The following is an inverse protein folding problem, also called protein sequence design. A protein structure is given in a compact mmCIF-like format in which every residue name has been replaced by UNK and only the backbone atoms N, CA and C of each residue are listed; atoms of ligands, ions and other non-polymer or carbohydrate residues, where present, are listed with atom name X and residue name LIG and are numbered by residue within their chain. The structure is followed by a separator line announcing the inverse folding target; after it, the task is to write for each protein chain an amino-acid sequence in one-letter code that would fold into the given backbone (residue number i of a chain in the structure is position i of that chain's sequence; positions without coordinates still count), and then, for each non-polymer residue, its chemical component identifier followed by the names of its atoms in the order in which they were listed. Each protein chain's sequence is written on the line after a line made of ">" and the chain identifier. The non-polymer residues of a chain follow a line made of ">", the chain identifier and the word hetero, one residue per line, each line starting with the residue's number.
data_IF_819558375835
#
_entry.id   IF_819558375835
#
_cell.length_a   1.000
_cell.length_b   1.000
_cell.length_c   1.000
_cell.angle_alpha   90.00
_cell.angle_beta   90.00
_cell.angle_gamma   90.00
#
_symmetry.space_group_name_H-M   'P 1'
#
loop_
_entity.id
_entity.type
_entity.pdbx_description
1 polymer ?
#
# COMPACT_ATOMS: atom_id res chain seq x y z
N UNK A 1 -1.76 6.71 -14.77
CA UNK A 1 -1.30 8.35 -14.93
C UNK A 1 0.61 7.95 -14.62
N UNK A 2 0.72 9.03 -14.03
CA UNK A 2 2.60 9.15 -13.77
C UNK A 2 2.55 8.55 -12.78
N UNK A 3 3.48 7.75 -12.26
CA UNK A 3 3.75 7.01 -10.63
C UNK A 3 4.14 8.21 -9.75
N UNK A 4 4.36 9.40 -9.86
CA UNK A 4 4.27 10.38 -9.15
C UNK A 4 2.94 11.27 -8.70
N UNK A 5 2.14 10.85 -9.63
CA UNK A 5 0.28 11.10 -8.96
C UNK A 5 0.25 10.21 -8.30
N UNK A 6 0.50 8.98 -8.73
CA UNK A 6 -0.29 7.61 -7.64
C UNK A 6 0.30 7.54 -6.67
N UNK A 7 1.86 7.87 -6.16
CA UNK A 7 2.17 8.27 -4.62
C UNK A 7 1.20 9.41 -4.44
N UNK A 8 1.14 10.47 -5.06
CA UNK A 8 0.64 11.76 -3.87
C UNK A 8 -0.85 11.66 -3.72
N UNK A 9 -1.30 11.24 -4.88
CA UNK A 9 -3.12 10.89 -4.46
C UNK A 9 -3.10 9.57 -3.44
N UNK A 10 -2.26 8.69 -3.89
CA UNK A 10 -2.65 7.79 -2.45
C UNK A 10 -2.44 8.47 -0.77
N UNK A 11 -1.05 9.12 -1.08
CA UNK A 11 -0.60 10.00 0.33
C UNK A 11 -1.70 10.87 0.80
N UNK A 12 -1.93 11.68 -0.16
CA UNK A 12 -3.36 12.37 0.27
C UNK A 12 -4.85 11.75 0.61
N UNK A 13 -5.02 10.73 0.29
CA UNK A 13 -6.18 10.05 0.69
C UNK A 13 -6.05 9.50 2.34
N UNK A 14 -4.65 9.15 2.12
CA UNK A 14 -4.21 8.34 3.39
C UNK A 14 -4.43 9.21 4.57
N UNK A 15 -4.07 10.77 4.59
CA UNK A 15 -3.95 11.86 5.75
C UNK A 15 -5.45 12.19 5.87
N UNK A 16 -6.49 11.45 4.86
CA UNK A 16 -8.06 11.49 5.31
C UNK A 16 -7.86 10.58 6.75
N UNK A 17 -7.43 9.43 6.66
CA UNK A 17 -7.15 7.95 7.63
C UNK A 17 -6.57 8.94 8.81
N UNK A 18 -5.61 10.05 9.21
CA UNK A 18 -4.66 10.41 9.88
C UNK A 18 -5.38 10.79 11.17
N UNK A 19 -6.36 11.31 11.68
CA UNK A 19 -6.51 11.17 12.78
C UNK A 19 -6.96 10.16 13.70
N UNK A 20 -7.44 8.96 13.18
CA UNK A 20 -7.82 7.32 13.05
C UNK A 20 -6.10 6.62 13.46
N UNK A 21 -5.98 7.28 12.50
CA UNK A 21 -3.95 5.76 12.49
C UNK A 21 -3.36 6.65 13.68
N UNK A 22 -3.50 8.13 14.01
CA UNK A 22 -2.73 8.85 14.65
C UNK A 22 -3.14 8.60 16.15
N UNK A 23 -3.93 7.91 16.48
CA UNK A 23 -4.59 7.59 17.79
C UNK A 23 -3.82 6.57 18.47
N UNK A 24 -3.41 6.19 17.64
CA UNK A 24 -2.26 4.52 17.63
C UNK A 24 -1.53 4.95 18.84
N UNK A 25 -0.98 6.70 18.76
CA UNK A 25 0.20 6.80 19.38
C UNK A 25 1.65 6.90 19.20
N UNK A 26 1.46 5.42 18.07
CA UNK A 26 2.58 4.96 17.83
C UNK A 26 3.26 5.33 16.71
N UNK A 27 4.48 6.27 16.34
CA UNK A 27 5.15 6.55 15.20
C UNK A 27 5.72 5.81 14.44
N UNK A 28 6.53 4.24 14.93
CA UNK A 28 6.54 3.50 14.17
C UNK A 28 5.35 3.00 12.92
N UNK A 29 4.20 2.60 13.62
CA UNK A 29 3.19 2.16 13.22
C UNK A 29 2.81 3.21 11.76
N UNK A 30 2.94 4.48 12.36
CA UNK A 30 2.54 5.60 11.44
C UNK A 30 3.35 5.79 10.25
N UNK A 31 4.77 5.68 10.70
CA UNK A 31 6.15 5.07 9.64
C UNK A 31 5.65 4.40 8.53
N UNK A 32 5.73 2.75 9.23
CA UNK A 32 5.55 1.41 8.67
C UNK A 32 4.22 1.61 7.37
N UNK A 33 2.92 1.92 7.93
CA UNK A 33 1.83 2.29 7.30
C UNK A 33 2.43 2.97 6.03
N UNK A 34 3.14 4.43 6.32
CA UNK A 34 3.50 5.13 5.29
C UNK A 34 4.12 5.08 3.83
N UNK A 35 5.09 4.00 5.05
CA UNK A 35 6.07 3.65 3.33
C UNK A 35 5.74 2.02 2.77
N UNK A 36 4.61 1.78 3.59
CA UNK A 36 3.71 0.41 2.86
C UNK A 36 2.41 0.91 1.62
N UNK A 37 1.98 2.55 1.78
CA UNK A 37 1.13 3.29 1.05
C UNK A 37 2.12 3.54 0.10
N UNK A 38 2.90 4.32 0.48
CA UNK A 38 3.83 4.96 -0.81
C UNK A 38 4.30 3.63 -2.22
N UNK A 39 5.16 2.52 -1.02
CA UNK A 39 5.15 1.47 -1.86
C UNK A 39 3.90 0.84 -3.02
N UNK A 40 2.87 0.63 -2.26
CA UNK A 40 1.86 0.02 -2.87
C UNK A 40 1.41 1.04 -3.26
N UNK A 41 0.64 1.97 -3.80
CA UNK A 41 0.91 2.99 -5.01
C UNK A 41 1.48 2.74 -6.44
N UNK A 42 2.55 2.18 -5.72
CA UNK A 42 3.51 2.08 -7.22
C UNK A 42 4.02 0.64 -7.57
N UNK A 43 3.19 -0.48 -6.52
CA UNK A 43 3.27 -1.91 -7.01
C UNK A 43 2.66 -2.21 -8.20
N UNK A 44 1.59 -2.23 -8.48
CA UNK A 44 0.95 -2.52 -9.64
C UNK A 44 1.05 -2.11 -11.12
N UNK A 45 1.96 -1.12 -10.83
CA UNK A 45 2.91 -0.98 -12.56
C UNK A 45 4.18 -1.65 -12.30
N UNK A 46 4.24 -2.95 -11.57
CA UNK A 46 5.34 -3.78 -11.86
C UNK A 46 5.42 -4.80 -12.51
N UNK A 47 4.25 -4.67 -13.27
CA UNK A 47 3.95 -5.68 -14.23
C UNK A 47 4.54 -5.13 -15.55
N UNK A 48 4.75 -3.95 -15.52
CA UNK A 48 5.50 -2.81 -16.84
C UNK A 48 7.10 -2.28 -16.55
N UNK A 49 8.11 -2.80 -17.53
CA UNK A 49 9.12 -2.45 -17.75
C UNK A 49 9.40 -1.26 -17.56
N UNK A 50 8.54 -0.28 -18.12
CA UNK A 50 8.84 1.13 -18.15
C UNK A 50 8.34 2.19 -16.96
N UNK A 51 8.03 1.19 -15.92
CA UNK A 51 6.64 1.81 -15.08
C UNK A 51 8.25 3.00 -13.78
N UNK A 52 7.82 3.81 -13.18
CA UNK A 52 7.92 4.29 -12.23
C UNK A 52 8.97 3.44 -10.87
N UNK A 53 8.31 2.52 -10.44
CA UNK A 53 8.91 1.71 -9.26
C UNK A 53 9.94 1.08 -10.14
N UNK A 54 10.31 0.97 -11.54
CA UNK A 54 11.56 0.24 -12.14
C UNK A 54 12.49 1.54 -12.11
N UNK A 55 12.51 2.68 -12.52
CA UNK A 55 13.49 3.27 -12.89
C UNK A 55 13.35 4.69 -11.85
N UNK A 56 12.66 4.98 -11.03
CA UNK A 56 12.63 5.87 -9.65
C UNK A 56 11.57 6.84 -10.67
N UNK A 57 10.76 7.90 -9.41
CA UNK A 57 10.49 9.45 -9.63
C UNK A 57 11.88 10.33 -10.50
N UNK A 58 11.10 10.79 -11.57
CA UNK A 58 12.22 11.49 -12.67
C UNK A 58 11.44 13.16 -12.03
N UNK A 59 12.46 13.98 -12.55
CA UNK A 59 12.32 15.43 -12.45
C UNK A 59 12.66 16.35 -11.02
N UNK A 60 12.07 17.52 -10.65
CA UNK A 60 12.20 18.35 -9.39
C UNK A 60 13.69 19.21 -9.86
N UNK A 61 13.43 20.33 -8.93
CA UNK A 61 14.65 21.28 -9.08
C UNK A 61 15.37 21.47 -7.04
N UNK A 62 15.96 21.60 -7.42
CA UNK A 62 17.43 21.99 -6.18
C UNK A 62 17.17 20.63 -5.20
N UNK A 63 17.38 20.67 -3.98
CA UNK A 63 16.91 19.59 -2.80
C UNK A 63 15.86 18.42 -3.46
N UNK A 64 14.68 19.05 -4.07
CA UNK A 64 13.58 17.95 -4.18
C UNK A 64 14.46 16.70 -5.24
N UNK A 65 15.10 17.33 -6.36
CA UNK A 65 15.95 16.65 -7.26
C UNK A 65 16.97 15.90 -6.43
N UNK A 66 17.57 15.97 -5.15
CA UNK A 66 18.33 15.19 -4.68
C UNK A 66 17.57 14.26 -4.08
N UNK A 67 16.82 14.14 -3.45
CA UNK A 67 15.79 13.35 -2.65
C UNK A 67 15.08 12.45 -3.70
N UNK A 68 14.94 13.23 -5.00
CA UNK A 68 14.19 12.01 -6.00
C UNK A 68 15.19 10.95 -6.72
N UNK A 69 16.71 11.31 -6.48
CA UNK A 69 17.82 10.43 -7.07
C UNK A 69 17.89 9.39 -6.30
N UNK A 70 17.77 9.31 -4.97
CA UNK A 70 17.79 7.72 -3.92
C UNK A 70 16.57 7.67 -4.68
N UNK A 71 15.92 7.79 -5.06
CA UNK A 71 14.04 7.04 -5.68
C UNK A 71 14.54 5.69 -6.62
N UNK A 72 15.50 6.24 -7.43
CA UNK A 72 16.43 5.56 -7.92
C UNK A 72 17.18 4.00 -7.99
N UNK A 73 17.70 4.16 -6.65
CA UNK A 73 18.07 2.77 -6.40
C UNK A 73 17.22 2.01 -5.49
N UNK A 74 16.23 2.43 -4.84
CA UNK A 74 15.49 2.60 -3.63
C UNK A 74 13.85 1.34 -4.53
N UNK A 75 13.63 2.26 -5.24
CA UNK A 75 12.07 2.02 -6.12
C UNK A 75 12.20 0.45 -7.06
N UNK A 76 13.42 0.90 -7.94
CA UNK A 76 13.90 -0.61 -8.71
C UNK A 76 13.89 -1.48 -7.71
N UNK A 77 14.64 -1.77 -7.01
CA UNK A 77 14.64 -2.72 -5.77
C UNK A 77 13.29 -3.61 -5.57
N UNK A 78 12.51 -2.58 -5.29
CA UNK A 78 11.23 -3.21 -4.82
C UNK A 78 10.05 -4.02 -5.75
N UNK A 79 10.81 -2.56 -7.25
CA UNK A 79 9.84 -3.08 -8.58
C UNK A 79 10.60 -4.68 -8.82
N UNK A 80 11.73 -5.03 -8.85
CA UNK A 80 12.28 -6.26 -9.34
C UNK A 80 11.69 -7.10 -8.00
N UNK A 81 11.82 -6.89 -6.69
CA UNK A 81 11.38 -7.93 -5.86
C UNK A 81 9.78 -7.67 -5.93
N UNK A 82 8.88 -7.26 -6.15
CA UNK A 82 7.59 -7.11 -6.52
C UNK A 82 7.56 -8.21 -8.14
N UNK A 83 8.34 -7.79 -8.66
CA UNK A 83 7.55 -8.31 -10.44
C UNK A 83 8.27 -10.22 -10.29
N UNK A 84 9.28 -10.56 -9.91
CA UNK A 84 9.55 -11.75 -9.70
C UNK A 84 9.33 -12.52 -8.61
N UNK A 85 9.38 -11.77 -7.58
CA UNK A 85 9.00 -12.90 -6.52
C UNK A 85 7.23 -12.98 -5.78
N UNK A 86 6.79 -12.20 -6.75
CA UNK A 86 4.90 -11.47 -6.42
C UNK A 86 4.31 -11.63 -7.48
N UNK A 87 4.68 -10.82 -8.34
CA UNK A 87 3.70 -11.20 -9.77
C UNK A 87 3.75 -12.15 -10.41
N UNK A 88 4.88 -12.55 -10.99
CA UNK A 88 5.04 -13.84 -11.52
C UNK A 88 4.67 -15.13 -10.99
N UNK A 89 5.00 -15.48 -9.16
CA UNK A 89 4.10 -16.70 -8.76
C UNK A 89 2.87 -16.28 -8.86
N UNK A 90 1.75 -15.28 -8.47
CA UNK A 90 0.41 -15.25 -8.46
C UNK A 90 0.03 -15.29 -10.18
N UNK A 91 0.87 -14.92 -10.93
CA UNK A 91 0.50 -15.08 -12.37
C UNK A 91 0.44 -16.81 -12.96
N UNK A 92 1.44 -17.04 -12.75
CA UNK A 92 2.09 -18.77 -12.74
C UNK A 92 1.03 -19.51 -11.90
N UNK A 93 0.15 -18.99 -10.78
CA UNK A 93 -1.34 -19.66 -9.63
C UNK A 93 -2.07 -19.98 -10.64
N UNK A 94 -2.73 -18.35 -11.11
CA UNK A 94 -3.85 -18.22 -11.96
C UNK A 94 -4.04 -18.77 -13.27
N UNK A 95 -2.73 -19.02 -13.91
CA UNK A 95 -2.55 -19.85 -15.48
C UNK A 95 -3.01 -21.43 -14.69
N UNK A 96 -2.24 -22.06 -13.87
CA UNK A 96 -2.60 -23.33 -13.53
C UNK A 96 -4.22 -23.69 -13.38
N UNK A 97 -4.26 -22.58 -12.69
CA UNK A 97 -5.98 -22.85 -11.48
C UNK A 97 -6.95 -22.81 -12.54
N UNK A 98 -6.88 -21.81 -14.12
CA UNK A 98 -7.33 -21.38 -15.28
C UNK A 98 -7.39 -22.47 -16.11
N UNK A 99 -6.20 -23.90 -15.88
CA UNK A 99 -5.87 -24.05 -17.05
C UNK A 99 -5.41 -23.78 -18.62
N UNK A 100 -4.97 -22.36 -17.82
CA UNK A 100 -4.18 -21.85 -18.99
C UNK A 100 -4.89 -20.62 -20.35
N UNK A 101 -6.43 -20.59 -19.45
CA UNK A 101 -6.90 -19.70 -20.24
C UNK A 101 -6.80 -17.96 -19.61
N UNK A 102 -6.20 -18.26 -18.43
CA UNK A 102 -5.77 -16.48 -18.25
C UNK A 102 -4.27 -16.67 -18.82
N UNK A 103 -3.87 -15.82 -19.40
CA UNK A 103 -2.81 -15.27 -19.82
C UNK A 103 -1.87 -13.96 -18.98
N UNK A 104 -0.98 -13.75 -18.43
CA UNK A 104 -0.43 -12.72 -18.13
C UNK A 104 -0.66 -12.05 -18.84
N UNK A 105 -1.15 -10.49 -18.37
CA UNK A 105 -0.91 -9.03 -19.92
C UNK A 105 -0.78 -8.02 -18.82
N UNK A 106 -0.14 -7.23 -19.39
CA UNK A 106 -0.07 -5.70 -18.80
C UNK A 106 -1.02 -5.51 -18.37
N UNK A 107 -1.23 -4.39 -17.24
CA UNK A 107 -2.42 -4.03 -16.88
C UNK A 107 -3.70 -5.57 -16.98
N UNK A 108 -2.92 -6.14 -16.40
CA UNK A 108 -3.91 -7.89 -15.98
C UNK A 108 -4.10 -8.03 -14.55
N UNK A 109 -3.34 -9.10 -13.89
CA UNK A 109 -3.39 -9.21 -12.59
C UNK A 109 -3.36 -8.44 -11.36
N UNK A 110 -2.21 -7.67 -11.87
CA UNK A 110 -2.01 -6.31 -10.53
C UNK A 110 -2.88 -5.39 -10.61
N UNK A 111 -3.49 -5.22 -11.88
CA UNK A 111 -4.87 -3.92 -12.04
C UNK A 111 -6.12 -4.52 -11.57
N UNK A 112 -6.51 -5.39 -10.72
CA UNK A 112 -7.49 -6.09 -9.92
C UNK A 112 -7.14 -6.35 -8.85
N UNK A 113 -8.69 -6.03 -8.29
CA UNK A 113 -8.90 -6.49 -6.84
C UNK A 113 -8.86 -7.67 -6.02
N UNK A 114 -8.56 -8.88 -7.03
CA UNK A 114 -8.12 -9.91 -7.10
C UNK A 114 -6.37 -9.78 -6.84
N UNK A 115 -6.15 -9.89 -8.03
CA UNK A 115 -4.46 -9.61 -8.07
C UNK A 115 -4.00 -9.21 -6.85
N UNK A 116 -4.15 -7.92 -6.39
CA UNK A 116 -3.65 -6.87 -5.46
C UNK A 116 -4.10 -7.22 -4.19
N UNK A 117 -4.90 -8.09 -3.45
CA UNK A 117 -5.35 -9.09 -2.20
C UNK A 117 -4.14 -10.49 -2.09
N UNK A 118 -4.26 -11.32 -2.97
CA UNK A 118 -3.36 -12.33 -3.35
C UNK A 118 -1.76 -11.67 -3.58
N UNK A 119 -1.69 -10.75 -3.73
CA UNK A 119 0.00 -10.11 -4.15
C UNK A 119 0.39 -9.83 -2.23
N UNK A 120 -0.60 -8.81 -1.54
CA UNK A 120 -0.58 -8.62 -0.81
C UNK A 120 -0.44 -9.84 0.46
N UNK A 121 -1.37 -10.64 -0.13
CA UNK A 121 -1.23 -11.85 1.18
C UNK A 121 -0.04 -12.57 0.61
N UNK A 122 0.40 -12.93 -0.54
CA UNK A 122 2.12 -13.33 -0.23
C UNK A 122 2.64 -12.98 0.21
N UNK A 123 2.80 -11.54 -0.20
CA UNK A 123 4.04 -10.60 0.78
C UNK A 123 3.77 -10.69 2.16
N UNK A 124 2.73 -10.74 2.77
CA UNK A 124 2.62 -10.95 4.01
C UNK A 124 3.20 -12.20 4.74
N UNK A 125 2.58 -13.49 3.82
CA UNK A 125 3.55 -14.81 4.06
C UNK A 125 4.95 -14.85 4.11
N UNK A 126 5.58 -13.95 2.66
CA UNK A 126 7.53 -14.00 3.03
C UNK A 126 7.66 -13.28 3.96
N UNK A 127 7.21 -11.98 4.00
CA UNK A 127 7.53 -11.12 5.06
C UNK A 127 7.73 -12.07 6.60
N UNK A 128 6.82 -12.75 7.00
CA UNK A 128 6.18 -13.58 8.24
C UNK A 128 7.68 -14.52 8.25
N UNK A 129 7.54 -15.25 7.31
CA UNK A 129 8.41 -16.61 6.97
C UNK A 129 9.59 -15.83 7.05
N UNK A 130 10.12 -14.50 6.51
CA UNK A 130 11.51 -13.96 6.68
C UNK A 130 12.05 -13.66 8.20
N UNK A 131 10.74 -13.16 8.70
CA UNK A 131 11.29 -12.15 9.57
C UNK A 131 10.99 -13.64 11.08
N UNK A 132 10.65 -14.54 11.04
CA UNK A 132 10.64 -15.56 11.68
C UNK A 132 11.90 -16.38 11.74
N UNK A 133 12.41 -16.73 10.62
CA UNK A 133 13.77 -17.25 10.13
C UNK A 133 14.61 -16.71 10.81
N UNK A 134 14.70 -15.34 10.43
CA UNK A 134 15.99 -14.41 11.12
C UNK A 134 15.87 -14.04 12.75
N UNK A 135 14.93 -14.43 13.44
CA UNK A 135 14.63 -14.01 15.12
C UNK A 135 14.89 -15.37 15.58
N UNK A 136 14.93 -16.45 14.72
CA UNK A 136 15.36 -18.01 15.13
C UNK A 136 16.96 -17.34 15.27
N UNK A 137 17.45 -17.22 13.86
CA UNK A 137 18.92 -17.09 13.45
C UNK A 137 19.68 -16.35 14.67
N UNK A 138 19.28 -15.46 15.21
CA UNK A 138 19.72 -14.48 15.87
C UNK A 138 19.71 -14.88 17.15
N UNK A 139 18.81 -15.75 17.91
CA UNK A 139 18.74 -16.12 18.88
C UNK A 139 19.99 -18.03 18.93
N UNK A 140 20.05 -17.95 17.80
CA UNK A 140 20.97 -19.21 17.58
C UNK A 140 22.62 -18.24 18.25
N UNK A 141 22.57 -17.47 17.41
CA UNK A 141 24.09 -16.67 17.72
C UNK A 141 24.07 -16.22 19.06
N UNK A 142 22.66 -15.46 19.47
CA UNK A 142 22.98 -14.73 20.87
C UNK A 142 23.65 -16.14 21.69
N UNK A 143 22.90 -17.27 21.69
CA UNK A 143 23.08 -18.79 22.19
C UNK A 143 24.72 -19.33 22.14
N UNK A 144 24.92 -19.22 21.02
CA UNK A 144 26.26 -20.10 20.74
C UNK A 144 27.27 -18.70 20.93
N UNK A 145 27.02 -17.72 21.12
CA UNK A 145 28.09 -16.46 21.33
C UNK A 145 28.60 -16.67 22.97
N UNK A 146 27.95 -16.62 23.84
CA UNK A 146 27.89 -16.96 25.62
C UNK A 146 27.55 -18.03 25.56
N UNK A 147 28.90 -18.43 26.95
CA UNK A 147 28.98 -19.55 27.53
C UNK A 147 27.69 -19.61 28.60
N UNK A 148 27.13 -20.66 28.88
CA UNK A 148 26.11 -20.78 29.57
C UNK A 148 25.98 -20.21 30.95
N UNK A 149 26.72 -19.46 31.47
CA UNK A 149 26.74 -19.03 32.75
C UNK A 149 25.35 -17.73 33.28
N UNK A 150 25.11 -16.90 31.88
CA UNK A 150 24.07 -16.33 31.84
C UNK A 150 22.97 -16.49 31.04
N UNK A 151 22.46 -17.83 30.52
CA UNK A 151 21.48 -17.86 29.79
C UNK A 151 19.95 -17.88 30.39
N UNK A 152 19.86 -18.03 31.54
CA UNK A 152 18.39 -17.90 32.32
C UNK A 152 17.90 -16.39 31.97
N UNK A 153 18.87 -15.23 31.94
CA UNK A 153 18.61 -14.14 31.37
C UNK A 153 17.77 -13.76 30.33
N UNK A 154 18.39 -14.78 29.30
CA UNK A 154 18.13 -13.89 27.75
C UNK A 154 16.91 -14.09 27.14
N UNK A 155 16.52 -15.82 27.83
CA UNK A 155 14.99 -16.35 27.27
C UNK A 155 13.69 -15.94 27.65
N UNK A 156 14.27 -14.43 28.68
CA UNK A 156 12.91 -13.86 28.88
C UNK A 156 12.78 -12.71 28.02
N UNK A 157 13.67 -12.28 27.09
CA UNK A 157 13.47 -11.60 26.22
C UNK A 157 13.25 -12.24 24.83
N UNK A 158 13.15 -13.25 24.61
CA UNK A 158 13.01 -13.83 23.51
C UNK A 158 11.17 -14.89 23.49
N UNK A 159 11.60 -15.13 25.06
CA UNK A 159 10.55 -16.09 25.30
C UNK A 159 9.08 -15.48 25.88
N UNK A 160 9.08 -14.47 25.65
CA UNK A 160 7.29 -13.88 25.92
C UNK A 160 6.54 -13.74 24.83
N UNK A 161 6.11 -14.77 24.43
CA UNK A 161 4.75 -15.95 23.94
C UNK A 161 3.45 -14.46 24.63
N UNK A 162 3.33 -13.61 23.81
CA UNK A 162 2.52 -12.15 24.23
C UNK A 162 1.21 -12.94 24.01
N UNK A 163 0.49 -12.97 25.58
CA UNK A 163 -1.06 -12.77 25.79
C UNK A 163 -1.35 -11.25 24.94
N UNK A 164 -1.86 -11.19 23.55
CA UNK A 164 -2.00 -10.10 23.09
C UNK A 164 -3.58 -9.52 23.29
N UNK A 165 -3.68 -8.91 23.72
CA UNK A 165 -4.99 -8.49 23.67
C UNK A 165 -5.67 -7.62 22.47
N UNK A 166 -6.26 -8.35 21.84
CA UNK A 166 -7.08 -7.65 20.33
C UNK A 166 -6.38 -6.18 19.86
N UNK A 167 -6.01 -5.57 20.85
CA UNK A 167 -5.18 -4.05 20.62
C UNK A 167 -4.20 -4.26 19.96
N UNK A 168 -3.37 -5.10 20.63
CA UNK A 168 -1.95 -5.15 20.53
C UNK A 168 -1.39 -5.89 19.48
N UNK A 169 -2.47 -6.50 18.55
CA UNK A 169 -2.05 -7.38 17.05
C UNK A 169 -0.95 -6.13 16.12
N UNK A 170 -1.26 -5.32 16.43
CA UNK A 170 -0.89 -4.36 14.86
C UNK A 170 0.80 -3.81 16.02
N UNK A 171 0.69 -3.73 17.20
CA UNK A 171 1.73 -3.08 17.60
C UNK A 171 3.02 -4.30 17.70
N UNK A 172 2.30 -5.57 18.11
CA UNK A 172 3.17 -7.15 17.90
C UNK A 172 3.55 -7.20 16.60
N UNK A 173 3.06 -6.69 15.54
CA UNK A 173 3.17 -7.71 13.67
C UNK A 173 3.68 -6.60 12.94
N UNK A 174 4.99 -5.69 12.97
CA UNK A 174 5.24 -4.49 11.79
C UNK A 174 5.04 -5.09 10.60
N UNK A 175 5.04 -6.43 10.08
CA UNK A 175 4.91 -7.13 8.91
C UNK A 175 3.78 -6.97 8.61
N UNK A 176 2.47 -7.16 9.50
CA UNK A 176 0.97 -6.81 8.88
C UNK A 176 0.38 -5.48 8.87
N UNK A 177 1.52 -4.61 9.50
CA UNK A 177 1.12 -3.18 9.50
C UNK A 177 1.31 -2.56 7.93
N UNK A 178 2.75 -2.85 7.69
CA UNK A 178 4.09 -2.63 6.54
C UNK A 178 2.87 -3.31 5.58
N UNK A 179 2.32 -4.53 5.29
CA UNK A 179 1.74 -4.93 3.82
C UNK A 179 0.34 -4.60 3.74
N UNK A 180 -0.43 -4.38 5.23
CA UNK A 180 -1.78 -3.05 4.99
C UNK A 180 -1.23 -2.01 4.14
N UNK A 181 -0.08 -1.38 4.62
CA UNK A 181 0.00 -0.22 3.94
C UNK A 181 0.16 -0.35 2.45
N UNK A 182 0.53 -1.78 1.69
CA UNK A 182 1.56 -1.75 0.85
C UNK A 182 -0.17 -2.27 -0.34
N UNK A 183 -1.43 -2.77 0.45
CA UNK A 183 -2.84 -2.62 0.03
C UNK A 183 -3.16 -1.91 -0.12
N UNK A 184 -3.22 -0.77 0.42
CA UNK A 184 -4.30 0.10 0.95
C UNK A 184 -3.67 1.35 0.13
N UNK A 185 -2.36 1.29 -0.75
CA UNK A 185 -1.62 2.19 -1.56
C UNK A 185 -2.08 1.70 -2.78
N UNK A 186 -1.80 0.43 -2.97
CA UNK A 186 -2.47 -0.34 -4.37
C UNK A 186 -3.72 -0.27 -4.77
N UNK A 187 -4.63 -0.58 -3.45
CA UNK A 187 -6.20 0.06 -4.17
C UNK A 187 -6.65 1.22 -4.30
N UNK A 188 -5.91 2.07 -3.81
CA UNK A 188 -5.79 3.83 -3.98
C UNK A 188 -5.31 3.89 -5.54
N UNK A 189 -4.21 3.36 -5.89
CA UNK A 189 -3.66 2.94 -7.26
C UNK A 189 -4.83 2.17 -8.02
N UNK A 190 -5.48 1.50 -8.39
CA UNK A 190 -6.82 0.64 -8.84
C UNK A 190 -7.94 2.19 -8.95
N UNK A 191 -8.23 2.64 -7.95
CA UNK A 191 -9.76 3.72 -7.52
C UNK A 191 -8.58 4.72 -8.41
N UNK A 192 -7.41 5.26 -8.43
CA UNK A 192 -7.43 6.53 -9.43
C UNK A 192 -7.11 6.15 -10.74
N UNK A 193 -6.56 4.75 -11.21
CA UNK A 193 -6.46 4.23 -12.74
C UNK A 193 -7.65 4.24 -13.73
N UNK A 194 -8.76 3.95 -12.15
CA UNK A 194 -10.01 4.32 -12.63
C UNK A 194 -10.84 5.19 -13.52
N UNK A 195 -9.85 6.34 -12.91
CA UNK A 195 -10.22 7.76 -13.86
C UNK A 195 -9.63 8.01 -14.56
N UNK A 196 -9.02 7.17 -15.36
CA UNK A 196 -7.94 7.15 -16.70
C UNK A 196 -8.73 6.59 -18.08
N UNK A 197 -8.50 6.90 -18.94
CA UNK A 197 -8.22 6.16 -20.17
C UNK A 197 -8.33 4.37 -19.95
N UNK A 198 -7.13 4.32 -19.82
CA UNK A 198 -6.64 3.05 -19.23
C UNK A 198 -7.07 2.18 -18.53
N UNK A 199 -7.91 2.61 -17.36
CA UNK A 199 -8.74 1.67 -16.43
C UNK A 199 -8.30 0.90 -15.86
N UNK A 200 -9.07 -0.18 -15.22
CA UNK A 200 -9.05 -0.87 -14.36
C UNK A 200 -9.79 -2.40 -14.49
N UNK A 201 -9.64 -3.52 -14.50
CA UNK A 201 -10.35 -4.73 -14.56
C UNK A 201 -10.60 -5.18 -12.91
N UNK A 202 -11.29 -4.20 -12.30
CA UNK A 202 -11.38 -4.86 -10.81
C UNK A 202 -11.61 -6.39 -10.42
N UNK A 203 -12.53 -6.78 -11.20
CA UNK A 203 -12.54 -8.21 -11.05
C UNK A 203 -12.09 -9.25 -11.77
N UNK A 204 -10.71 -8.77 -12.74
CA UNK A 204 -10.07 -9.62 -13.32
C UNK A 204 -9.53 -11.02 -12.39
N UNK A 205 -9.45 -11.97 -12.54
CA UNK A 205 -9.37 -12.71 -13.76
C UNK A 205 -10.74 -13.30 -13.90
N UNK A 206 -12.05 -12.97 -13.53
CA UNK A 206 -13.31 -13.59 -13.50
C UNK A 206 -14.19 -12.84 -14.57
N UNK A 207 -13.73 -11.44 -14.50
CA UNK A 207 -14.70 -10.86 -15.86
C UNK A 207 -13.83 -10.17 -16.16
N UNK A 208 -13.94 -9.54 -17.67
CA UNK A 208 -13.06 -8.71 -18.01
C UNK A 208 -13.67 -7.29 -18.21
N UNK A 209 -14.44 -7.13 -17.68
CA UNK A 209 -15.21 -5.74 -17.56
C UNK A 209 -14.52 -4.47 -16.88
N UNK A 210 -14.45 -3.40 -17.57
CA UNK A 210 -13.16 -2.29 -17.69
C UNK A 210 -13.66 -1.02 -16.94
N UNK A 211 -13.66 -0.47 -16.07
CA UNK A 211 -13.52 0.51 -15.33
C UNK A 211 -13.04 1.84 -15.65
N UNK A 212 -13.30 3.05 -16.36
CA UNK A 212 -12.49 3.84 -17.00
C UNK A 212 -13.13 5.42 -17.11
N UNK A 213 -12.11 6.34 -16.82
CA UNK A 213 -12.71 7.73 -17.06
C UNK A 213 -11.92 8.28 -17.95
N UNK A 214 -11.87 9.51 -17.73
CA UNK A 214 -11.48 10.34 -19.02
C UNK A 214 -10.26 11.52 -18.76
N UNK A 215 -9.62 11.30 -17.59
CA UNK A 215 -8.56 11.87 -16.89
C UNK A 215 -7.19 11.69 -17.76
N UNK A 216 -6.62 12.77 -18.20
CA UNK A 216 -5.60 12.75 -19.12
C UNK A 216 -4.65 13.11 -18.03
N UNK A 217 -3.12 12.85 -18.00
CA UNK A 217 -1.82 13.45 -17.34
C UNK A 217 -1.90 14.86 -17.46
N UNK A 218 -1.56 15.90 -16.30
CA UNK A 218 -1.35 16.77 -16.46
C UNK A 218 -2.83 17.93 -16.74
N UNK A 219 -3.86 17.23 -16.92
CA UNK A 219 -4.98 17.96 -17.58
C UNK A 219 -5.61 18.85 -16.13
N UNK A 220 -6.12 19.97 -16.02
CA UNK A 220 -6.86 20.66 -15.38
C UNK A 220 -7.85 19.47 -14.24
N UNK A 221 -8.39 18.94 -14.53
CA UNK A 221 -8.99 17.61 -13.80
C UNK A 221 -8.12 17.11 -12.95
N UNK A 222 -7.16 17.12 -13.15
CA UNK A 222 -5.95 16.24 -11.71
C UNK A 222 -6.22 17.57 -10.61
N UNK A 223 -6.15 18.89 -10.98
CA UNK A 223 -5.88 19.85 -10.03
C UNK A 223 -7.56 20.32 -9.04
N UNK A 224 -8.75 19.64 -9.86
CA UNK A 224 -9.75 19.21 -8.99
C UNK A 224 -10.16 17.74 -8.07
N UNK A 225 -9.39 16.79 -8.94
CA UNK A 225 -8.92 15.92 -7.63
C UNK A 225 -8.04 16.39 -6.58
N UNK A 226 -7.28 17.07 -6.54
CA UNK A 226 -6.17 17.52 -5.41
C UNK A 226 -7.29 18.10 -4.51
N UNK A 227 -8.07 19.14 -5.28
CA UNK A 227 -8.53 19.89 -4.17
C UNK A 227 -10.27 19.43 -3.74
N UNK A 228 -10.78 18.56 -4.08
CA UNK A 228 -11.49 17.33 -3.35
C UNK A 228 -10.81 16.35 -2.31
N UNK A 229 -10.28 15.94 -2.92
CA UNK A 229 -9.36 15.05 -1.76
C UNK A 229 -8.63 15.73 -0.66
N UNK A 230 -7.90 17.01 -1.25
CA UNK A 230 -7.31 17.82 -0.45
C UNK A 230 -8.25 18.58 0.86
N UNK A 231 -9.59 18.92 0.89
CA UNK A 231 -10.60 19.05 1.32
C UNK A 231 -11.03 18.33 2.23
N UNK A 232 -11.40 17.11 1.64
CA UNK A 232 -11.51 16.00 2.90
C UNK A 232 -10.68 15.36 3.69
N UNK A 233 -9.50 15.80 3.24
CA UNK A 233 -8.10 15.69 3.77
C UNK A 233 -8.26 16.81 5.37
N UNK A 234 -8.25 18.05 4.97
CA UNK A 234 -8.29 18.63 5.95
C UNK A 234 -9.59 19.06 6.82
N UNK A 235 -11.08 18.63 6.12
CA UNK A 235 -12.04 18.36 6.82
C UNK A 235 -11.98 17.33 8.03
N UNK A 236 -11.31 16.15 7.66
CA UNK A 236 -10.87 14.90 8.61
C UNK A 236 -10.12 15.23 9.64
N UNK A 237 -8.98 16.02 9.34
CA UNK A 237 -8.06 16.48 10.31
C UNK A 237 -8.35 17.69 11.39
N UNK A 238 -9.44 18.21 11.05
CA UNK A 238 -10.25 19.35 11.89
C UNK A 238 -11.29 19.06 12.52
N UNK A 239 -12.05 18.05 11.71
CA UNK A 239 -12.84 16.80 12.81
C UNK A 239 -11.48 16.21 14.05
N UNK A 240 -11.40 15.81 13.79
CA UNK A 240 -10.11 14.84 14.38
C UNK A 240 -9.70 15.77 15.87
N UNK A 241 -9.52 17.10 15.54
CA UNK A 241 -8.05 17.79 16.28
C UNK A 241 -10.21 18.54 17.00
N UNK A 242 -10.65 18.79 16.23
CA UNK A 242 -11.79 19.78 17.24
C UNK A 242 -12.92 19.05 18.32
N UNK A 243 -13.34 17.70 17.35
CA UNK A 243 -13.73 16.88 18.03
C UNK A 243 -13.79 15.84 19.18
N UNK A 244 -13.36 15.93 20.42
CA UNK A 244 -13.58 14.84 21.43
C UNK A 244 -14.81 14.20 21.42
N UNK A 245 -15.26 13.28 20.36
CA UNK A 245 -16.39 12.99 19.95
C UNK A 245 -16.03 11.69 20.37
N UNK A 246 -17.43 10.74 20.55
CA UNK A 246 -17.64 8.89 21.16
C UNK A 246 -16.45 8.79 20.27
N UNK A 247 -16.09 7.77 20.97
CA UNK A 247 -14.78 6.69 19.84
C UNK A 247 -15.22 6.58 18.44
N UNK A 248 -16.31 6.29 18.49
CA UNK A 248 -17.42 5.56 17.26
C UNK A 248 -17.49 6.52 16.00
N UNK A 249 -17.67 7.79 16.36
CA UNK A 249 -17.32 8.99 15.42
C UNK A 249 -15.78 9.01 14.53
N UNK A 250 -14.46 8.81 15.87
CA UNK A 250 -13.30 9.24 14.94
C UNK A 250 -13.85 7.97 14.00
N UNK A 251 -13.93 6.61 13.98
CA UNK A 251 -13.75 5.31 13.36
C UNK A 251 -14.60 5.65 11.90
N UNK A 252 -15.45 6.04 12.34
CA UNK A 252 -16.36 6.03 11.23
C UNK A 252 -16.61 7.10 9.93
N UNK A 253 -15.88 8.51 10.67
CA UNK A 253 -16.38 9.83 10.01
C UNK A 253 -15.13 9.65 9.16
N UNK A 254 -14.12 9.74 9.27
CA UNK A 254 -12.90 8.82 8.30
C UNK A 254 -13.09 8.31 6.78
N UNK A 255 -13.92 7.45 7.31
CA UNK A 255 -14.17 6.42 6.20
C UNK A 255 -15.44 7.09 5.14
N UNK A 256 -16.51 7.88 5.70
CA UNK A 256 -17.31 8.12 5.18
C UNK A 256 -16.68 9.27 4.28
N UNK A 257 -16.08 10.60 5.23
CA UNK A 257 -15.46 11.52 4.01
C UNK A 257 -14.64 11.01 3.48
N UNK A 258 -14.30 9.74 3.38
CA UNK A 258 -13.24 8.96 2.31
C UNK A 258 -14.00 8.61 0.70
N UNK A 259 -14.76 7.73 1.52
CA UNK A 259 -15.84 7.42 0.33
C UNK A 259 -16.42 8.18 -0.33
N UNK A 260 -17.19 9.55 -0.04
CA UNK A 260 -17.57 10.56 -0.27
C UNK A 260 -16.56 11.03 -1.48
N UNK A 261 -15.55 11.78 -1.00
CA UNK A 261 -14.44 12.18 -1.53
C UNK A 261 -14.34 11.50 -3.02
N UNK A 262 -14.02 9.92 -2.70
CA UNK A 262 -13.91 9.19 -3.95
C UNK A 262 -15.28 8.88 -4.43
N UNK A 263 -16.44 9.12 -4.28
CA UNK A 263 -17.32 8.99 -5.40
C UNK A 263 -17.06 10.27 -5.99
N UNK A 264 -17.08 11.15 -5.49
CA UNK A 264 -16.79 13.05 -6.58
C UNK A 264 -15.75 13.22 -7.39
N UNK A 265 -14.66 12.49 -7.37
CA UNK A 265 -13.62 12.50 -7.45
C UNK A 265 -13.83 11.05 -9.15
N UNK A 266 -14.57 10.24 -8.62
CA UNK A 266 -14.77 9.39 -9.59
C UNK A 266 -16.01 9.60 -10.90
N UNK A 267 -17.21 10.55 -10.07
CA UNK A 267 -17.93 11.15 -10.92
C UNK A 267 -17.36 12.23 -11.36
N UNK A 268 -16.42 13.21 -11.79
CA UNK A 268 -15.31 14.00 -12.09
C UNK A 268 -14.81 13.41 -12.91
N UNK A 269 -14.20 12.22 -12.71
CA UNK A 269 -13.43 11.73 -14.38
C UNK A 269 -14.37 11.00 -15.08
N UNK A 270 -15.54 10.75 -15.03
CA UNK A 270 -16.49 10.37 -15.92
C UNK A 270 -16.55 8.69 -15.55
N UNK A 271 -15.86 8.38 -14.92
CA UNK A 271 -16.06 6.84 -14.38
C UNK A 271 -17.48 5.95 -14.31
N UNK A 272 -18.46 7.05 -13.68
CA UNK A 272 -19.82 6.48 -13.15
C UNK A 272 -20.54 6.40 -14.26
N UNK A 273 -20.40 7.05 -15.56
CA UNK A 273 -21.41 7.13 -16.82
C UNK A 273 -21.53 6.17 -17.81
N UNK A 274 -20.64 5.12 -17.55
CA UNK A 274 -20.31 4.03 -18.43
C UNK A 274 -20.48 2.80 -17.79
#
# INVERSE_FOLDING_TARGET
>A
MRGEQHVFYSLLSAVIFLPLIAKTGDPLFLLLISIGIFIGSLAPDADAADSAIMHGLSGGRGNIRTLRRHTVLVLPFFGYLIRYFIYFPVSLFVYIVTFGRVKPKHRGLLHSLFGIITASALLLIYITIISGLFSNLLELFIRGGFSDTNAGAITGITGGVYETSPGDFFSSRPEAVFCTGILAGAFLHLLEDSCTHSGVFWLFPFKNTKISGTIIPKSKRNWLIVLVLGTAASASLFAGINYQSPELYLKILPALIFILAWIVVLFISGSLKR
#
